data_IF_612919735359
#
_entry.id   IF_612919735359
#
_cell.length_a   1.000
_cell.length_b   1.000
_cell.length_c   1.000
_cell.angle_alpha   90.00
_cell.angle_beta   90.00
_cell.angle_gamma   90.00
#
_symmetry.space_group_name_H-M   'P 1'
#
loop_
_entity.id
_entity.type
_entity.pdbx_description
1 polymer ?
#
# COMPACT_ATOMS: atom_id res chain seq x y z
N UNK A 1 5.23 20.90 8.48
CA UNK A 1 4.40 19.76 8.73
C UNK A 1 3.52 19.37 10.38
N UNK A 2 2.82 19.36 10.73
CA UNK A 2 2.27 18.65 12.30
C UNK A 2 1.61 17.82 11.64
N UNK A 3 2.14 17.05 12.72
CA UNK A 3 1.25 15.27 13.14
C UNK A 3 0.58 15.64 14.19
N UNK A 4 -0.87 15.28 14.07
CA UNK A 4 -1.78 14.95 15.27
C UNK A 4 -2.30 13.56 15.62
N UNK A 5 -1.55 12.79 17.06
CA UNK A 5 -1.80 11.60 17.31
C UNK A 5 -2.68 11.69 18.16
N UNK A 6 -4.15 11.01 18.78
CA UNK A 6 -4.71 10.90 19.73
C UNK A 6 -4.57 9.90 20.55
N UNK A 7 -5.39 10.10 21.67
CA UNK A 7 -5.15 9.03 22.72
C UNK A 7 -6.02 7.15 22.25
N UNK A 8 -6.37 7.44 20.90
CA UNK A 8 -6.83 5.80 20.35
C UNK A 8 -5.95 5.88 19.40
N UNK A 9 -4.64 6.47 19.42
CA UNK A 9 -3.63 6.33 18.41
C UNK A 9 -3.92 6.32 16.55
N UNK A 10 -4.86 7.52 16.18
CA UNK A 10 -5.40 7.74 15.37
C UNK A 10 -4.00 8.93 14.72
N UNK A 11 -4.18 9.22 13.48
CA UNK A 11 -3.34 10.07 13.42
C UNK A 11 -3.54 10.96 11.80
N UNK A 12 -3.29 12.20 12.61
CA UNK A 12 -3.68 12.90 11.21
C UNK A 12 -2.32 14.26 10.96
N UNK A 13 -2.07 14.05 9.34
CA UNK A 13 -1.32 15.15 9.08
C UNK A 13 -1.84 16.55 8.40
N UNK A 14 -1.19 17.83 9.10
CA UNK A 14 -1.56 18.65 8.64
C UNK A 14 -0.35 19.63 8.12
N UNK A 15 -0.38 19.83 6.69
CA UNK A 15 -0.10 19.96 5.54
C UNK A 15 0.60 22.06 5.83
N UNK A 16 1.18 22.84 6.36
CA UNK A 16 1.42 24.23 6.83
C UNK A 16 1.67 24.90 5.57
N UNK A 17 2.04 24.03 4.58
CA UNK A 17 2.39 24.97 3.69
C UNK A 17 1.05 25.01 2.43
N UNK A 18 0.13 23.92 2.44
CA UNK A 18 -0.73 23.96 1.46
C UNK A 18 -1.98 24.55 2.46
N UNK A 19 -2.12 23.99 3.55
CA UNK A 19 -3.52 24.45 4.72
C UNK A 19 -4.20 22.91 4.62
N UNK A 20 -4.19 22.05 3.63
CA UNK A 20 -4.21 20.83 3.77
C UNK A 20 -4.76 19.75 4.98
N UNK A 21 -5.20 18.78 4.87
CA UNK A 21 -5.12 18.02 6.14
C UNK A 21 -5.42 16.57 5.70
N UNK A 22 -4.72 15.70 5.88
CA UNK A 22 -4.24 14.18 5.50
C UNK A 22 -5.27 13.79 6.73
N UNK A 23 -6.73 12.73 6.83
CA UNK A 23 -6.97 12.42 8.16
C UNK A 23 -7.08 10.96 8.20
N UNK A 24 -7.13 10.76 9.39
CA UNK A 24 -7.37 8.96 9.40
C UNK A 24 -8.57 8.75 8.94
N UNK A 25 -9.56 7.85 8.40
CA UNK A 25 -10.60 7.13 8.62
C UNK A 25 -11.53 7.54 9.17
N UNK A 26 -12.87 8.26 8.89
CA UNK A 26 -14.21 8.88 9.72
C UNK A 26 -15.03 7.45 10.25
N UNK A 27 -15.97 7.07 10.61
CA UNK A 27 -16.97 6.64 10.51
C UNK A 27 -16.88 5.44 11.57
N UNK A 28 -15.66 5.41 12.63
CA UNK A 28 -16.13 4.25 13.81
C UNK A 28 -15.24 3.73 13.40
N UNK A 29 -14.18 3.32 11.88
CA UNK A 29 -13.06 2.66 11.64
C UNK A 29 -11.99 2.42 12.48
N UNK A 30 -11.45 1.09 13.16
CA UNK A 30 -10.22 1.22 13.95
C UNK A 30 -9.11 2.20 12.96
N UNK A 31 -7.80 2.45 14.12
CA UNK A 31 -6.49 2.73 13.58
C UNK A 31 -5.74 1.88 13.35
N UNK A 32 -6.27 0.95 13.28
CA UNK A 32 -5.35 -0.40 13.13
C UNK A 32 -5.52 -1.79 12.88
N UNK A 33 -5.70 -3.35 12.47
CA UNK A 33 -6.40 -4.63 12.77
C UNK A 33 -4.63 -4.94 12.91
N UNK A 34 -5.30 -5.87 13.76
CA UNK A 34 -4.61 -7.03 13.82
C UNK A 34 -5.08 -8.95 13.65
N UNK A 35 -4.84 -9.40 11.95
CA UNK A 35 -4.79 -10.60 12.08
C UNK A 35 -4.32 -11.95 12.68
N UNK A 36 -4.67 -12.31 13.59
CA UNK A 36 -4.33 -14.02 14.46
C UNK A 36 -4.84 -14.74 13.71
N UNK A 37 -3.98 -15.69 13.74
CA UNK A 37 -4.53 -17.24 13.84
C UNK A 37 -4.25 -18.18 15.10
N UNK A 38 -5.16 -18.90 15.64
CA UNK A 38 -5.42 -19.62 16.53
C UNK A 38 -4.85 -21.07 16.26
N UNK A 39 -3.84 -21.46 17.19
CA UNK A 39 -3.24 -22.86 17.31
C UNK A 39 -4.22 -23.67 17.20
N UNK A 40 -4.76 -23.71 17.84
CA UNK A 40 -5.78 -24.90 18.29
C UNK A 40 -6.80 -25.41 16.81
N UNK A 41 -7.52 -24.24 16.46
CA UNK A 41 -8.83 -23.63 15.88
C UNK A 41 -8.12 -23.50 14.47
N UNK A 42 -7.25 -23.07 14.13
CA UNK A 42 -6.70 -22.59 13.11
C UNK A 42 -7.29 -21.42 12.51
N UNK A 43 -8.61 -20.90 13.11
CA UNK A 43 -9.20 -19.41 12.87
C UNK A 43 -8.43 -18.25 13.11
N UNK A 44 -9.13 -17.75 11.88
CA UNK A 44 -8.27 -16.29 11.85
C UNK A 44 -9.65 -15.55 12.58
N UNK A 45 -8.77 -14.93 13.35
CA UNK A 45 -9.44 -13.82 14.39
C UNK A 45 -9.15 -12.23 14.36
N UNK A 46 -10.06 -11.34 14.17
CA UNK A 46 -9.62 -9.85 14.38
C UNK A 46 -9.37 -9.05 15.53
N UNK A 47 -8.43 -8.34 15.56
CA UNK A 47 -8.40 -7.50 17.05
C UNK A 47 -7.93 -6.32 16.48
N UNK A 48 -9.06 -5.24 17.14
CA UNK A 48 -8.94 -3.47 16.67
C UNK A 48 -8.10 -2.93 17.62
N UNK A 49 -7.04 -2.47 16.92
CA UNK A 49 -6.20 -1.79 17.90
C UNK A 49 -6.71 -0.33 18.86
N UNK A 50 -7.80 0.33 18.26
CA UNK A 50 -8.25 1.55 18.81
C UNK A 50 -9.50 0.84 19.92
N UNK A 51 -9.83 -0.33 19.98
CA UNK A 51 -10.77 -1.18 20.97
C UNK A 51 -10.28 -1.23 21.89
N UNK A 52 -8.91 -1.58 22.09
CA UNK A 52 -7.90 -1.47 23.57
C UNK A 52 -8.32 -0.49 24.47
N UNK A 53 -8.48 -0.50 25.90
CA UNK A 53 -8.56 0.27 26.72
C UNK A 53 -7.43 0.88 27.02
N UNK A 54 -5.98 0.07 27.02
CA UNK A 54 -4.62 0.38 27.20
C UNK A 54 -4.12 1.63 26.32
N UNK A 55 -3.55 1.84 25.69
CA UNK A 55 -3.32 2.86 24.73
C UNK A 55 -2.19 4.05 25.18
N UNK A 56 -0.76 3.50 25.05
CA UNK A 56 -0.50 4.47 25.90
C UNK A 56 1.13 5.48 24.24
N UNK A 57 0.38 6.72 24.33
CA UNK A 57 1.02 7.70 23.29
C UNK A 57 1.87 8.46 24.26
N UNK A 58 3.21 8.16 23.96
CA UNK A 58 3.99 8.74 24.83
C UNK A 58 5.09 9.72 23.92
N UNK A 59 5.25 10.98 24.11
CA UNK A 59 6.65 11.90 23.17
C UNK A 59 7.66 11.13 23.20
N UNK A 60 8.41 11.13 22.24
CA UNK A 60 9.82 10.39 22.22
C UNK A 60 10.71 11.70 21.51
N UNK A 61 11.36 12.08 22.06
CA UNK A 61 12.18 13.73 21.72
C UNK A 61 11.36 14.55 21.18
N UNK A 62 12.21 15.42 20.55
CA UNK A 62 11.71 16.56 20.15
C UNK A 62 10.43 16.50 18.81
N UNK A 63 10.65 15.52 18.06
CA UNK A 63 9.61 15.36 17.15
C UNK A 63 9.12 13.65 16.76
N UNK A 64 9.38 13.02 17.89
CA UNK A 64 8.79 11.48 17.81
C UNK A 64 7.48 11.06 18.90
N UNK A 65 6.76 10.16 18.19
CA UNK A 65 5.68 9.60 19.51
C UNK A 65 6.25 7.90 19.81
N UNK A 66 5.90 7.55 20.75
CA UNK A 66 6.27 6.18 20.74
C UNK A 66 4.87 5.47 21.46
N UNK A 67 4.05 4.60 20.03
CA UNK A 67 2.44 4.02 20.89
C UNK A 67 2.83 3.08 21.24
N UNK A 68 2.02 2.28 22.22
CA UNK A 68 1.76 1.11 22.95
C UNK A 68 0.55 0.64 23.22
N UNK A 69 -0.13 0.01 21.93
CA UNK A 69 -0.92 -0.70 22.34
C UNK A 69 -1.43 -2.07 23.36
N UNK A 70 -1.55 -2.01 25.07
CA UNK A 70 -1.06 -3.33 25.33
C UNK A 70 -2.88 -3.69 25.31
N UNK A 71 -2.59 -5.07 25.66
CA UNK A 71 -4.28 -5.78 26.35
C UNK A 71 -4.80 -5.84 24.98
N UNK A 72 -4.37 -6.15 23.65
CA UNK A 72 -4.88 -6.52 22.34
C UNK A 72 -6.88 -7.50 22.82
N UNK A 73 -7.61 -6.34 21.82
CA UNK A 73 -8.98 -6.81 22.13
C UNK A 73 -8.87 -7.32 20.46
N UNK A 74 -9.93 -9.05 20.57
CA UNK A 74 -9.90 -9.33 19.53
C UNK A 74 -11.67 -10.27 19.95
N UNK A 75 -12.75 -9.68 18.18
CA UNK A 75 -14.11 -9.60 18.23
C UNK A 75 -14.33 -9.74 19.91
N UNK A 76 -14.32 -8.25 20.25
CA UNK A 76 -14.59 -7.77 21.71
C UNK A 76 -14.12 -8.38 22.83
N UNK A 77 -13.28 -9.92 22.70
CA UNK A 77 -12.79 -10.31 23.92
C UNK A 77 -10.93 -10.11 23.88
N UNK A 78 -10.96 -9.47 25.07
CA UNK A 78 -9.51 -9.08 25.58
C UNK A 78 -8.53 -10.82 25.36
N UNK A 79 -7.66 -10.69 24.50
CA UNK A 79 -6.32 -12.05 24.77
C UNK A 79 -5.50 -11.65 25.44
N UNK A 80 -4.72 -10.23 25.05
CA UNK A 80 -3.17 -10.11 26.02
C UNK A 80 -2.60 -9.85 24.82
N UNK A 81 -1.49 -9.44 25.19
CA UNK A 81 -0.48 -8.98 24.37
C UNK A 81 0.01 -7.28 24.18
N UNK A 82 0.66 -7.32 23.01
CA UNK A 82 0.86 -5.41 22.35
C UNK A 82 1.64 -5.35 21.51
N UNK A 83 1.32 -4.41 21.11
CA UNK A 83 2.26 -3.79 19.68
C UNK A 83 2.39 -2.37 19.85
N UNK A 84 3.90 -2.41 19.72
CA UNK A 84 4.73 -1.32 20.31
C UNK A 84 4.90 -0.66 18.35
N UNK A 85 4.58 0.83 18.30
CA UNK A 85 5.00 1.46 17.16
C UNK A 85 5.50 2.68 17.59
N UNK A 86 6.66 2.79 16.71
CA UNK A 86 7.24 4.50 16.87
C UNK A 86 7.08 5.44 15.54
N UNK A 87 6.85 6.61 15.78
CA UNK A 87 6.29 7.51 15.16
C UNK A 87 7.34 8.74 15.12
N UNK A 88 8.26 9.29 13.84
CA UNK A 88 9.16 10.00 13.73
C UNK A 88 8.65 11.13 12.82
N UNK A 89 9.04 12.28 12.76
CA UNK A 89 8.89 13.04 12.03
C UNK A 89 10.22 14.01 11.90
N UNK A 90 10.75 14.10 10.58
CA UNK A 90 12.05 14.96 10.04
C UNK A 90 11.29 15.37 8.81
N UNK A 91 11.45 17.07 9.03
CA UNK A 91 10.89 17.90 8.01
C UNK A 91 9.54 17.48 7.32
N UNK A 92 9.30 16.92 6.08
CA UNK A 92 8.20 16.27 5.59
C UNK A 92 8.17 15.35 5.67
N UNK A 93 9.32 14.30 6.47
CA UNK A 93 8.93 12.97 6.02
C UNK A 93 8.59 12.19 7.17
N UNK A 94 7.41 11.92 7.47
CA UNK A 94 6.72 10.79 8.43
C UNK A 94 7.16 9.34 8.47
N UNK A 95 7.96 9.09 9.37
CA UNK A 95 8.16 7.52 9.36
C UNK A 95 7.53 7.26 10.16
N UNK A 96 6.85 5.49 10.24
CA UNK A 96 6.35 4.84 11.28
C UNK A 96 6.60 3.76 11.08
N UNK A 97 6.99 2.98 12.15
CA UNK A 97 7.38 1.73 12.48
C UNK A 97 7.25 1.04 13.31
N UNK A 98 6.90 -0.08 13.08
CA UNK A 98 6.04 -1.06 14.34
C UNK A 98 7.51 -1.58 14.45
N UNK A 99 7.89 -1.99 15.65
CA UNK A 99 8.81 -2.54 16.21
C UNK A 99 9.00 -3.68 16.87
N UNK A 100 7.83 -3.70 17.55
CA UNK A 100 7.18 -5.17 18.18
C UNK A 100 6.16 -5.34 18.28
N UNK A 101 6.27 -6.90 18.41
CA UNK A 101 4.50 -7.49 18.05
C UNK A 101 4.54 -8.66 19.29
N UNK A 102 4.16 -8.52 20.55
CA UNK A 102 4.43 -9.80 21.89
C UNK A 102 2.76 -10.52 21.59
N UNK A 103 2.55 -11.63 21.51
CA UNK A 103 1.53 -12.58 21.36
C UNK A 103 1.61 -13.09 22.39
N UNK A 104 0.06 -13.89 23.25
CA UNK A 104 0.33 -15.07 23.79
C UNK A 104 0.40 -16.32 23.33
N UNK A 105 0.99 -17.10 23.59
CA UNK A 105 1.62 -18.38 23.11
C UNK A 105 0.06 -19.28 22.36
N UNK A 106 -0.90 -18.90 22.62
CA UNK A 106 -2.08 -19.51 21.38
C UNK A 106 -2.33 -18.96 20.14
N UNK A 107 -1.85 -18.19 19.71
CA UNK A 107 -1.64 -17.31 18.65
C UNK A 107 -0.59 -16.57 18.16
N UNK A 108 -0.67 -17.17 16.73
CA UNK A 108 -0.05 -16.64 15.71
C UNK A 108 0.09 -15.38 14.63
N UNK A 109 1.11 -14.96 14.59
CA UNK A 109 0.47 -13.47 14.05
C UNK A 109 -0.02 -13.85 12.14
N UNK A 110 -0.69 -12.94 11.62
CA UNK A 110 -1.19 -13.06 10.47
C UNK A 110 -0.68 -11.95 9.53
N UNK A 111 -1.33 -11.07 9.75
CA UNK A 111 -1.29 -9.22 9.46
C UNK A 111 -1.45 -8.44 10.19
N UNK A 112 -0.78 -7.34 9.81
CA UNK A 112 -1.04 -6.15 10.51
C UNK A 112 -1.38 -4.65 9.57
N UNK A 113 -2.40 -4.14 9.67
CA UNK A 113 -3.02 -3.39 8.86
C UNK A 113 -2.58 -1.87 9.85
N UNK A 114 -1.42 -0.97 9.33
CA UNK A 114 -1.35 -0.02 10.29
C UNK A 114 -0.34 0.96 9.20
N UNK A 115 -0.85 2.17 9.32
CA UNK A 115 -1.97 2.49 9.52
C UNK A 115 -2.69 2.08 8.52
N UNK A 116 -3.80 1.66 9.07
CA UNK A 116 -5.17 1.43 8.68
C UNK A 116 -5.91 2.63 7.96
N UNK A 117 -6.33 2.49 6.94
CA UNK A 117 -6.75 3.37 5.74
C UNK A 117 -7.05 5.08 6.76
N UNK A 118 -5.42 4.87 6.69
CA UNK A 118 -5.34 6.57 6.79
C UNK A 118 -4.79 7.50 5.71
N UNK A 119 -5.18 8.59 5.59
CA UNK A 119 -4.76 9.35 4.61
C UNK A 119 -5.71 9.81 3.53
N UNK A 120 -7.24 9.28 3.51
CA UNK A 120 -7.77 8.66 2.22
C UNK A 120 -8.38 9.80 1.50
N UNK A 121 -8.79 9.70 0.20
CA UNK A 121 -9.35 11.27 -0.52
C UNK A 121 -11.00 10.77 -0.32
N UNK A 122 -11.29 12.02 -0.12
CA UNK A 122 -13.60 12.17 -0.34
C UNK A 122 -13.77 12.19 -1.96
N UNK A 123 -14.79 12.26 -1.99
CA UNK A 123 -14.91 11.42 -3.42
C UNK A 123 -14.83 13.04 -4.48
N UNK A 124 -14.80 14.19 -3.82
CA UNK A 124 -14.97 15.84 -4.35
C UNK A 124 -13.53 16.48 -4.30
N UNK A 125 -12.55 16.04 -3.80
CA UNK A 125 -11.31 16.30 -3.04
C UNK A 125 -11.01 16.45 -4.96
N UNK A 126 -11.49 16.30 -5.92
CA UNK A 126 -10.60 16.09 -7.29
C UNK A 126 -9.35 15.24 -7.23
N UNK A 127 -9.12 13.96 -6.12
CA UNK A 127 -7.67 13.69 -6.08
C UNK A 127 -8.02 12.40 -6.96
N UNK A 128 -6.42 11.42 -6.55
CA UNK A 128 -6.71 10.58 -7.09
C UNK A 128 -5.28 9.53 -6.15
N UNK A 129 -5.28 8.55 -6.49
CA UNK A 129 -4.25 7.55 -5.74
C UNK A 129 -3.36 7.05 -7.01
N UNK A 130 -2.12 7.03 -6.31
CA UNK A 130 -1.31 6.54 -7.34
C UNK A 130 -0.57 5.01 -7.27
N UNK A 131 -0.72 4.09 -7.62
CA UNK A 131 -0.54 2.43 -7.32
C UNK A 131 0.71 1.91 -9.01
N UNK A 132 1.76 1.75 -8.28
CA UNK A 132 2.81 0.72 -8.98
C UNK A 132 2.28 -0.46 -9.82
N UNK A 133 1.31 -0.85 -9.99
CA UNK A 133 0.76 -1.79 -10.55
C UNK A 133 1.09 -1.90 -12.39
N UNK A 134 2.10 -2.74 -12.48
CA UNK A 134 2.84 -3.30 -13.60
C UNK A 134 3.69 -2.00 -13.83
N UNK A 135 3.39 -1.20 -15.19
CA UNK A 135 3.93 0.17 -15.53
C UNK A 135 3.36 1.53 -14.22
N UNK A 136 2.41 1.32 -13.93
CA UNK A 136 1.25 2.19 -13.06
C UNK A 136 0.07 2.61 -13.37
N UNK A 137 -0.42 3.03 -12.52
CA UNK A 137 -1.98 3.10 -12.65
C UNK A 137 -2.54 4.48 -11.75
N UNK A 138 -3.06 5.65 -12.11
CA UNK A 138 -3.62 6.31 -11.17
C UNK A 138 -5.70 6.18 -11.28
N UNK A 139 -5.51 6.30 -10.19
CA UNK A 139 -7.08 6.03 -9.88
C UNK A 139 -7.49 7.12 -8.89
N UNK A 140 -8.45 7.82 -10.20
CA UNK A 140 -9.09 9.29 -9.84
C UNK A 140 -10.18 9.18 -8.10
N UNK A 141 -10.42 10.00 -7.75
CA UNK A 141 -11.88 9.90 -6.88
C UNK A 141 -13.21 10.38 -7.67
N UNK A 142 -13.05 10.93 -9.15
CA UNK A 142 -14.82 10.71 -9.26
C UNK A 142 -14.13 9.67 -11.16
N UNK A 143 -13.63 8.57 -10.78
CA UNK A 143 -13.64 7.85 -11.62
C UNK A 143 -15.00 7.18 -12.66
N UNK A 144 -16.13 7.17 -11.85
CA UNK A 144 -17.26 6.93 -12.33
C UNK A 144 -17.97 8.03 -12.58
N UNK A 145 -17.71 9.34 -12.71
CA UNK A 145 -17.87 10.21 -13.31
C UNK A 145 -17.44 9.99 -15.04
N UNK A 146 -15.77 9.73 -14.55
CA UNK A 146 -15.21 9.39 -16.18
C UNK A 146 -15.26 7.74 -17.14
N UNK A 147 -15.82 7.43 -16.20
CA UNK A 147 -15.70 5.63 -17.06
C UNK A 147 -16.45 5.28 -18.09
N UNK A 148 -17.44 6.63 -18.82
CA UNK A 148 -17.72 6.39 -20.34
C UNK A 148 -16.64 6.79 -21.33
N UNK A 149 -15.77 8.04 -20.49
CA UNK A 149 -14.61 8.92 -21.73
C UNK A 149 -13.47 7.81 -21.54
N UNK A 150 -13.77 7.39 -20.65
CA UNK A 150 -12.31 5.62 -20.47
C UNK A 150 -12.69 4.96 -21.52
N UNK A 151 -13.99 4.49 -21.55
CA UNK A 151 -14.24 3.35 -22.41
C UNK A 151 -14.21 4.14 -24.07
N UNK A 152 -14.72 5.12 -24.22
CA UNK A 152 -14.90 5.44 -25.45
C UNK A 152 -13.23 5.95 -25.75
N UNK A 153 -12.11 6.01 -25.12
CA UNK A 153 -10.58 6.44 -25.23
C UNK A 153 -10.32 4.94 -25.27
N UNK A 154 -11.01 4.01 -25.43
CA UNK A 154 -10.26 2.32 -25.37
C UNK A 154 -8.85 1.99 -23.50
N UNK A 155 -9.56 2.46 -22.89
CA UNK A 155 -8.63 2.74 -21.44
C UNK A 155 -9.59 1.69 -20.72
N UNK A 156 -10.74 1.58 -20.62
CA UNK A 156 -11.48 0.70 -20.29
C UNK A 156 -12.62 -0.27 -20.98
N UNK A 157 -12.60 -1.64 -21.18
CA UNK A 157 -13.56 -2.27 -22.00
C UNK A 157 -14.50 -2.46 -21.76
N UNK A 158 -15.38 -1.73 -22.33
CA UNK A 158 -17.14 -2.07 -22.45
C UNK A 158 -17.96 -2.79 -21.72
N UNK A 159 -16.97 -4.52 -22.07
CA UNK A 159 -17.66 -5.55 -21.44
C UNK A 159 -17.50 -5.87 -19.79
N UNK A 160 -16.16 -4.62 -19.52
CA UNK A 160 -16.14 -4.90 -18.03
C UNK A 160 -17.33 -3.24 -16.97
N UNK A 161 -17.50 -2.41 -18.12
CA UNK A 161 -18.36 -1.53 -17.66
C UNK A 161 -20.23 -2.23 -17.36
N UNK A 162 -20.30 -3.06 -18.28
CA UNK A 162 -21.92 -3.75 -18.23
C UNK A 162 -21.89 -5.09 -16.93
N UNK A 163 -20.60 -5.11 -16.77
CA UNK A 163 -20.18 -6.08 -15.50
C UNK A 163 -20.34 -5.27 -14.30
N UNK A 164 -19.88 -3.94 -14.15
CA UNK A 164 -19.90 -3.33 -13.07
C UNK A 164 -20.29 -1.61 -13.24
N UNK A 165 -21.42 -1.75 -13.39
CA UNK A 165 -22.37 -0.84 -13.43
C UNK A 165 -21.28 0.50 -12.44
N UNK A 166 -20.85 0.26 -11.64
CA UNK A 166 -20.08 1.51 -10.47
C UNK A 166 -18.40 0.43 -10.44
N UNK A 167 -17.42 1.13 -10.87
CA UNK A 167 -16.25 0.39 -10.30
C UNK A 167 -15.96 1.17 -9.03
N UNK A 168 -16.27 -0.20 -8.01
CA UNK A 168 -16.26 -0.06 -6.39
C UNK A 168 -15.14 -0.93 -6.29
N UNK A 169 -14.25 -1.22 -5.54
CA UNK A 169 -13.66 -2.38 -5.24
C UNK A 169 -12.66 -2.54 -3.97
N UNK A 170 -12.37 -3.40 -3.21
CA UNK A 170 -11.69 -3.55 -1.86
C UNK A 170 -10.42 -4.77 -2.36
N UNK A 171 -9.27 -4.41 -2.62
CA UNK A 171 -8.21 -5.36 -2.82
C UNK A 171 -6.95 -5.44 -1.86
N UNK A 172 -6.56 -6.57 -1.87
CA UNK A 172 -5.50 -6.26 -1.24
C UNK A 172 -4.17 -7.65 -2.13
N UNK A 173 -2.98 -6.60 -2.16
CA UNK A 173 -1.67 -7.39 -3.15
C UNK A 173 -0.51 -6.88 -2.03
N UNK A 174 0.19 -8.33 -2.00
CA UNK A 174 1.31 -7.99 -1.79
C UNK A 174 2.32 -7.31 -2.46
N UNK A 175 3.62 -6.88 -2.19
CA UNK A 175 4.24 -5.59 -3.17
C UNK A 175 5.51 -6.12 -3.60
N UNK A 176 5.74 -7.20 -3.41
CA UNK A 176 7.02 -7.91 -4.03
C UNK A 176 6.08 -9.66 -4.64
N UNK A 177 5.24 -9.44 -4.87
CA UNK A 177 4.56 -10.62 -5.77
C UNK A 177 3.96 -9.80 -7.09
N UNK A 178 5.35 -10.53 -8.07
CA UNK A 178 5.09 -10.38 -9.55
C UNK A 178 4.53 -8.82 -9.90
N UNK A 179 3.20 -9.19 -10.97
CA UNK A 179 2.80 -7.70 -11.51
C UNK A 179 2.22 -6.72 -10.70
N UNK A 180 2.07 -7.20 -9.44
CA UNK A 180 0.97 -6.24 -8.60
C UNK A 180 1.77 -4.90 -8.27
N UNK A 181 2.90 -4.72 -7.71
CA UNK A 181 3.52 -3.83 -7.36
C UNK A 181 5.07 -3.37 -8.11
N UNK A 182 5.42 -3.02 -8.82
CA UNK A 182 6.76 -2.80 -9.53
C UNK A 182 7.43 -2.26 -8.82
N UNK A 183 7.56 -1.23 -7.87
CA UNK A 183 8.08 -0.70 -7.00
C UNK A 183 7.56 -0.63 -5.33
N UNK A 184 8.58 -0.53 -4.57
CA UNK A 184 7.55 -0.67 -3.00
C UNK A 184 7.47 0.67 -2.41
N UNK A 185 6.26 1.57 -3.02
CA UNK A 185 5.77 2.75 -3.06
C UNK A 185 4.18 3.04 -3.13
N UNK A 186 3.37 3.73 -2.89
CA UNK A 186 2.40 4.33 -3.37
C UNK A 186 2.25 5.54 -2.82
N UNK A 187 1.08 6.13 -3.25
CA UNK A 187 0.71 7.96 -3.06
C UNK A 187 -0.47 7.87 -3.26
N UNK A 188 -1.15 9.30 -3.12
CA UNK A 188 -2.28 9.91 -3.45
C UNK A 188 -1.52 11.68 -3.38
N UNK A 189 -2.43 12.36 -3.62
CA UNK A 189 -2.76 13.79 -4.83
C UNK A 189 -3.83 14.06 -4.48
N UNK A 190 -4.13 15.18 -3.59
CA UNK A 190 -5.44 16.49 -3.67
C UNK A 190 -4.77 17.58 -3.80
N UNK A 191 -6.03 18.46 -4.06
CA UNK A 191 -5.67 20.33 -4.17
C UNK A 191 -4.26 19.83 -4.27
N UNK A 192 -3.59 20.82 -3.60
CA UNK A 192 -2.16 21.14 -3.69
C UNK A 192 -1.19 20.44 -2.72
N UNK A 193 -1.76 19.47 -2.39
CA UNK A 193 -0.86 18.27 -1.33
C UNK A 193 -1.17 17.26 -2.28
N UNK A 194 0.11 16.40 -1.79
CA UNK A 194 0.46 14.94 -2.12
C UNK A 194 1.24 14.20 -1.32
N UNK A 195 1.55 12.84 -1.26
CA UNK A 195 2.36 12.46 -0.27
C UNK A 195 2.81 10.63 -0.92
N UNK A 196 3.59 10.68 -1.13
CA UNK A 196 4.35 9.07 -1.21
C UNK A 196 4.59 8.30 0.29
N UNK A 197 3.76 7.20 -0.05
CA UNK A 197 4.45 6.17 1.09
C UNK A 197 5.63 5.33 0.46
N UNK A 198 6.72 5.12 0.79
CA UNK A 198 7.91 4.73 0.52
C UNK A 198 7.90 3.15 1.32
N UNK A 199 8.04 2.10 1.28
CA UNK A 199 7.78 0.83 2.55
C UNK A 199 9.45 0.99 2.46
N UNK A 200 9.92 0.74 3.29
CA UNK A 200 11.54 0.94 3.99
C UNK A 200 11.43 -0.44 4.09
N UNK A 201 10.69 -1.91 4.74
CA UNK A 201 10.60 -2.90 4.65
C UNK A 201 9.81 -3.86 4.05
N UNK A 202 10.33 -3.32 2.50
CA UNK A 202 9.12 -4.12 1.81
C UNK A 202 8.84 -5.81 1.68
N UNK A 203 10.00 -6.37 1.86
CA UNK A 203 9.53 -8.06 2.74
C UNK A 203 8.36 -7.87 3.21
N UNK A 204 7.85 -9.33 3.13
CA UNK A 204 6.47 -9.72 3.90
C UNK A 204 5.73 -8.11 4.22
N UNK A 205 5.56 -7.18 3.32
CA UNK A 205 4.59 -6.08 2.58
C UNK A 205 3.66 -6.18 1.41
N UNK A 206 2.44 -5.44 2.01
CA UNK A 206 1.46 -5.83 0.95
C UNK A 206 0.65 -4.01 1.13
N UNK A 207 -0.60 -4.07 -0.01
CA UNK A 207 -1.15 -2.99 -0.01
C UNK A 207 -2.91 -3.19 0.45
N UNK A 208 -3.40 -2.76 1.48
CA UNK A 208 -4.91 -2.98 0.94
C UNK A 208 -5.60 -1.66 0.43
N UNK A 209 -6.07 -1.76 -0.62
CA UNK A 209 -6.77 -0.70 -1.38
C UNK A 209 -8.42 -0.53 -1.81
N UNK A 210 -8.78 0.11 -0.61
CA UNK A 210 -9.96 0.63 -1.24
C UNK A 210 -10.45 1.32 -2.32
N UNK A 211 -11.41 0.85 -3.28
CA UNK A 211 -11.49 2.27 -4.49
C UNK A 211 -13.44 2.56 -4.27
N UNK A 212 -13.54 3.82 -4.31
CA UNK A 212 -15.32 4.21 -3.89
C UNK A 212 -15.93 3.35 -3.21
N UNK A 213 -15.12 2.93 -1.64
CA UNK A 213 -15.93 2.94 -0.74
C UNK A 213 -17.59 2.80 -0.82
N UNK A 214 -18.20 1.56 -1.10
CA UNK A 214 -20.15 2.29 -1.27
C UNK A 214 -20.27 2.13 -0.45
N UNK A 215 -19.94 2.20 1.13
CA UNK A 215 -20.26 2.22 2.39
C UNK A 215 -20.18 3.64 2.96
N UNK A 216 -19.41 4.25 2.49
CA UNK A 216 -18.67 5.43 3.19
C UNK A 216 -18.43 6.65 2.13
N UNK A 217 -19.23 7.02 1.59
CA UNK A 217 -19.61 8.43 0.38
C UNK A 217 -18.39 7.99 -0.59
N UNK A 218 -18.44 7.20 -1.51
CA UNK A 218 -17.44 6.62 -2.12
C UNK A 218 -16.01 7.22 -2.27
N UNK A 219 -15.21 6.81 -0.92
CA UNK A 219 -13.74 7.04 -0.29
C UNK A 219 -12.90 6.41 -1.19
N UNK A 220 -11.77 6.81 -1.61
CA UNK A 220 -10.71 6.29 -2.21
C UNK A 220 -9.77 6.05 -1.13
N UNK A 221 -9.03 5.14 -0.86
CA UNK A 221 -7.56 5.05 0.19
C UNK A 221 -6.86 3.94 0.03
N UNK A 222 -5.15 3.83 0.14
CA UNK A 222 -4.70 2.35 0.28
C UNK A 222 -3.88 2.58 1.85
N UNK A 223 -3.72 1.71 2.04
CA UNK A 223 -2.98 1.26 3.42
C UNK A 223 -2.18 0.13 3.20
N UNK A 224 -1.03 0.35 4.13
CA UNK A 224 -0.21 -0.75 4.12
C UNK A 224 -0.53 -2.28 4.72
N UNK A 225 -0.05 -3.07 4.13
CA UNK A 225 -0.14 -4.44 5.12
C UNK A 225 1.13 -4.94 5.50
N UNK A 226 0.93 -5.58 6.23
CA UNK A 226 2.40 -6.48 6.89
C UNK A 226 2.38 -7.90 7.14
N UNK A 227 2.67 -8.51 6.77
CA UNK A 227 2.34 -9.88 6.72
C UNK A 227 3.22 -10.34 7.71
N UNK A 228 3.03 -11.96 8.53
CA UNK A 228 3.95 -12.40 9.35
C UNK A 228 4.66 -12.91 8.51
N UNK A 229 6.26 -13.50 9.35
CA UNK A 229 7.07 -14.25 9.09
C UNK A 229 7.29 -15.28 9.75
N UNK A 230 7.23 -16.44 9.58
CA UNK A 230 7.04 -17.41 10.14
C UNK A 230 6.38 -17.49 11.75
N UNK A 231 5.23 -17.00 11.41
CA UNK A 231 4.07 -16.61 12.28
C UNK A 231 4.07 -15.42 13.59
N UNK A 232 4.98 -14.91 13.02
CA UNK A 232 5.29 -13.65 13.96
C UNK A 232 6.09 -12.43 13.27
N UNK A 233 6.23 -11.43 13.94
CA UNK A 233 6.89 -9.88 13.14
C UNK A 233 8.35 -10.31 12.45
N UNK A 234 9.16 -10.90 13.26
CA UNK A 234 11.06 -11.36 13.21
C UNK A 234 11.61 -9.87 13.05
N UNK A 235 10.89 -9.15 12.20
CA UNK A 235 11.97 -7.86 11.95
C UNK A 235 11.22 -6.30 12.08
N UNK A 236 11.58 -5.62 12.71
CA UNK A 236 10.95 -4.30 12.23
C UNK A 236 10.06 -3.96 11.13
N UNK A 237 8.95 -3.53 10.92
CA UNK A 237 8.41 -3.05 9.38
C UNK A 237 8.79 -1.82 9.83
N UNK A 238 8.85 -0.61 8.42
CA UNK A 238 8.95 0.43 8.91
C UNK A 238 8.15 1.16 7.16
N UNK A 239 7.25 2.31 7.00
CA UNK A 239 7.31 2.95 5.60
C UNK A 239 7.40 4.42 5.86
N UNK A 240 8.06 5.19 5.29
CA UNK A 240 7.64 6.53 5.60
C UNK A 240 7.22 7.02 4.28
N UNK A 241 6.02 8.34 4.50
CA UNK A 241 5.00 9.10 4.08
C UNK A 241 6.05 9.90 4.28
N UNK A 242 6.47 10.69 2.81
CA UNK A 242 6.71 12.03 2.16
C UNK A 242 5.55 12.91 1.38
N UNK A 243 4.89 14.03 2.59
CA UNK A 243 4.59 14.81 2.02
C UNK A 243 5.05 16.15 0.98
N UNK A 244 4.45 16.37 -0.04
CA UNK A 244 5.06 17.00 -1.19
C UNK A 244 3.80 18.10 -1.45
N UNK A 245 4.27 19.60 -1.44
CA UNK A 245 3.60 20.56 -1.62
C UNK A 245 3.44 20.64 -2.98
N UNK A 246 2.14 21.03 -3.65
CA UNK A 246 2.21 21.11 -5.54
C UNK A 246 2.39 20.03 -5.99
N UNK A 247 2.75 18.84 -5.51
CA UNK A 247 3.46 17.16 -5.52
C UNK A 247 2.36 16.54 -6.53
N UNK A 248 2.70 16.07 -7.71
CA UNK A 248 1.63 14.96 -7.87
C UNK A 248 2.56 13.98 -8.26
N UNK A 249 2.15 12.63 -9.45
CA UNK A 249 2.65 11.35 -9.75
C UNK A 249 4.39 11.53 -10.08
N UNK A 250 4.29 12.46 -10.89
CA UNK A 250 5.96 12.74 -11.55
C UNK A 250 6.46 12.92 -10.40
N UNK A 251 6.22 13.99 -9.19
CA UNK A 251 6.87 14.35 -8.33
C UNK A 251 7.06 12.65 -7.27
N UNK A 252 6.36 11.91 -7.23
CA UNK A 252 5.99 10.98 -6.30
C UNK A 252 7.67 9.99 -7.02
N UNK A 253 7.26 9.94 -8.23
CA UNK A 253 8.66 9.22 -8.56
C UNK A 253 9.64 9.74 -8.94
N UNK A 254 10.02 10.89 -9.05
CA UNK A 254 11.20 11.00 -9.04
C UNK A 254 11.66 11.39 -7.28
N UNK A 255 11.06 11.66 -6.59
CA UNK A 255 11.64 11.30 -4.91
C UNK A 255 12.26 9.19 -4.83
N UNK A 256 11.29 8.55 -5.51
CA UNK A 256 11.18 7.35 -5.17
C UNK A 256 12.71 6.57 -6.20
N UNK A 257 12.82 7.71 -7.37
CA UNK A 257 14.04 7.10 -7.79
C UNK A 257 15.34 7.40 -7.30
N UNK A 258 15.39 8.86 -6.42
CA UNK A 258 16.35 9.42 -5.73
C UNK A 258 16.59 8.41 -4.30
N UNK A 259 15.74 7.90 -3.27
CA UNK A 259 15.46 6.82 -2.95
C UNK A 259 16.47 5.45 -3.27
N UNK A 260 15.51 4.63 -4.62
CA UNK A 260 16.09 4.07 -5.18
C UNK A 260 17.91 3.95 -5.45
N UNK A 261 18.66 5.52 -6.13
CA UNK A 261 19.87 5.22 -6.03
C UNK A 261 20.45 5.69 -4.82
N UNK A 262 20.07 6.55 -3.74
CA UNK A 262 20.99 6.53 -2.28
C UNK A 262 20.82 4.46 -1.79
N UNK A 263 19.69 3.57 -2.29
CA UNK A 263 20.21 2.45 -1.92
C UNK A 263 20.82 1.62 -2.77
N UNK A 264 20.91 1.73 -3.56
CA UNK A 264 21.71 0.72 -4.54
C UNK A 264 20.89 0.10 -5.60
N UNK A 265 19.15 0.23 -5.92
CA UNK A 265 18.90 -0.54 -6.71
C UNK A 265 19.09 -0.37 -7.84
N UNK A 266 19.86 1.39 -8.12
CA UNK A 266 19.43 1.93 -9.64
C UNK A 266 21.39 1.92 -9.77
N UNK A 267 21.12 1.06 -11.36
CA UNK A 267 22.24 1.48 -12.00
C UNK A 267 21.81 1.86 -13.43
N UNK A 268 22.42 2.35 -14.26
CA UNK A 268 21.85 3.08 -15.36
C UNK A 268 22.14 2.15 -16.72
N UNK A 269 21.68 2.49 -17.62
CA UNK A 269 22.17 1.87 -18.98
C UNK A 269 23.25 1.99 -19.72
N UNK A 270 23.62 3.62 -19.34
CA UNK A 270 25.11 3.76 -19.58
C UNK A 270 26.26 3.07 -18.77
N UNK A 271 25.90 3.18 -17.28
CA UNK A 271 27.18 2.37 -16.44
C UNK A 271 27.19 0.80 -16.51
N UNK A 272 25.85 0.27 -17.32
CA UNK A 272 26.00 -1.61 -17.62
C UNK A 272 26.77 -1.28 -18.94
N UNK A 273 26.48 -0.53 -20.09
CA UNK A 273 27.34 -0.56 -21.26
C UNK A 273 28.43 -0.33 -21.03
N UNK A 274 29.16 0.62 -20.42
CA UNK A 274 30.67 0.77 -19.66
C UNK A 274 31.32 -1.59 -19.28
N UNK A 275 30.38 -1.63 -18.61
CA UNK A 275 31.02 -2.56 -17.81
C UNK A 275 30.64 -3.65 -19.20
N UNK A 276 29.29 -3.78 -19.84
CA UNK A 276 29.20 -4.74 -21.13
C UNK A 276 28.71 -3.82 -22.53
N UNK A 277 29.67 -3.76 -23.00
CA UNK A 277 29.81 -2.99 -24.32
C UNK A 277 28.41 -3.65 -25.72
N UNK A 278 27.99 -4.86 -25.17
CA UNK A 278 27.24 -5.44 -26.27
C UNK A 278 25.68 -4.97 -25.79
N UNK A 279 25.66 -4.79 -24.53
CA UNK A 279 24.39 -4.11 -24.02
C UNK A 279 23.89 -3.28 -24.87
N UNK A 280 24.48 -2.18 -25.40
CA UNK A 280 24.51 -1.28 -26.55
C UNK A 280 23.24 -1.39 -27.74
N UNK A 281 23.51 -2.84 -27.83
CA UNK A 281 23.32 -3.46 -29.17
C UNK A 281 21.31 -3.46 -28.90
N UNK A 282 21.44 -3.34 -27.69
CA UNK A 282 19.46 -3.16 -27.08
C UNK A 282 18.82 -2.68 -27.91
N UNK A 283 19.54 -1.15 -27.78
CA UNK A 283 18.66 0.09 -28.29
C UNK A 283 18.53 0.66 -29.77
N UNK A 284 17.12 -0.01 -29.87
CA UNK A 284 16.80 0.42 -31.21
C UNK A 284 16.30 -1.12 -31.76
N UNK A 285 16.47 -2.52 -31.09
CA UNK A 285 16.50 -3.91 -31.15
C UNK A 285 14.98 -4.18 -31.20
N UNK A 286 14.71 -4.98 -32.02
CA UNK A 286 13.15 -5.06 -32.02
C UNK A 286 12.97 -6.96 -30.84
N UNK A 287 12.46 -6.95 -30.14
CA UNK A 287 12.12 -8.26 -29.34
C UNK A 287 11.34 -9.15 -30.29
N UNK A 288 11.74 -10.13 -30.78
CA UNK A 288 12.10 -11.23 -31.19
C UNK A 288 11.44 -12.10 -30.79
N UNK A 289 10.12 -12.90 -30.26
CA UNK A 289 10.33 -14.13 -29.73
C UNK A 289 9.49 -14.81 -30.15
N UNK A 290 9.75 -16.04 -30.16
CA UNK A 290 9.84 -17.59 -31.40
C UNK A 290 9.15 -18.02 -30.22
N UNK A 291 8.11 -19.01 -30.15
CA UNK A 291 7.56 -20.29 -29.16
C UNK A 291 7.50 -21.20 -30.18
N UNK A 292 8.10 -22.02 -29.83
CA UNK A 292 8.75 -23.40 -30.48
C UNK A 292 7.91 -24.61 -29.86
N UNK A 293 7.05 -24.30 -30.03
CA UNK A 293 5.99 -25.98 -29.13
C UNK A 293 6.51 -27.17 -29.78
N UNK A 294 7.22 -27.66 -29.24
CA UNK A 294 7.49 -29.09 -29.41
C UNK A 294 5.92 -29.91 -28.81
N UNK A 295 5.37 -31.28 -29.80
CA UNK A 295 4.45 -31.44 -29.31
C UNK A 295 3.85 -32.43 -28.41
N UNK A 296 2.85 -31.24 -27.70
CA UNK A 296 2.09 -31.82 -26.78
C UNK A 296 0.72 -32.42 -27.23
N UNK A 297 0.68 -34.36 -26.62
CA UNK A 297 0.00 -35.38 -27.78
C UNK A 297 -1.75 -34.86 -26.72
N UNK A 298 -2.03 -33.57 -25.38
CA UNK A 298 -3.17 -33.86 -25.03
C UNK A 298 -3.93 -32.35 -24.99
N UNK A 299 -3.43 -31.43 -26.29
CA UNK A 299 -4.15 -30.25 -26.60
C UNK A 299 -4.95 -30.28 -27.48
N UNK A 300 -5.21 -31.58 -27.66
CA UNK A 300 -6.50 -32.18 -29.02
C UNK A 300 -6.66 -31.66 -30.23
N UNK A 301 -5.46 -31.08 -30.18
CA UNK A 301 -5.46 -30.80 -32.41
C UNK A 301 -5.31 -31.66 -32.43
N UNK A 302 -6.30 -32.84 -32.95
CA UNK A 302 -6.82 -33.43 -33.93
C UNK A 302 -5.98 -33.58 -35.33
N UNK A 303 -4.84 -34.25 -35.88
CA UNK A 303 -4.72 -34.06 -37.56
C UNK A 303 -5.75 -33.67 -38.37
N UNK A 304 -6.23 -32.73 -38.88
CA UNK A 304 -7.32 -32.81 -40.14
C UNK A 304 -6.35 -33.66 -41.38
N UNK A 305 -6.51 -35.10 -40.90
CA UNK A 305 -5.87 -35.62 -41.87
C UNK A 305 -6.44 -35.14 -43.09
N UNK A 306 -6.27 -34.46 -44.24
CA UNK A 306 -6.78 -34.24 -45.77
C UNK A 306 -6.07 -35.89 -46.53
N UNK A 307 -6.99 -36.77 -46.81
CA UNK A 307 -6.19 -37.48 -47.88
C UNK A 307 -6.60 -39.16 -47.15
#
# INVERSE_FOLDING_TARGET
MRVSIDDKGFMDVFDKSTGETWKHYPDGEPTGIIQLREDFTQQIIKCNLSATENIRVTPEGSSGARLIFEDLVCEEVAIGGSLEVQVSLRGSNLNIKIERVDLPSDYALEKIYYPYRSFYLEKDERGYITWPLGNGILIPTNINDLKDELCNLNLLSRSALERLPRIAFTIENPMYYCWMFSMPWFGASKGRSAYIAIVDTPDDAGAYITVLDPRNKERLVISPVWEQSYGGLRYPRSITYRFISDGDYVSMAKIFRKYAMERGFYKSLKDKIKDNPKAERIIGAPLIKFWIMDRYPWTGATSMAHG
#
